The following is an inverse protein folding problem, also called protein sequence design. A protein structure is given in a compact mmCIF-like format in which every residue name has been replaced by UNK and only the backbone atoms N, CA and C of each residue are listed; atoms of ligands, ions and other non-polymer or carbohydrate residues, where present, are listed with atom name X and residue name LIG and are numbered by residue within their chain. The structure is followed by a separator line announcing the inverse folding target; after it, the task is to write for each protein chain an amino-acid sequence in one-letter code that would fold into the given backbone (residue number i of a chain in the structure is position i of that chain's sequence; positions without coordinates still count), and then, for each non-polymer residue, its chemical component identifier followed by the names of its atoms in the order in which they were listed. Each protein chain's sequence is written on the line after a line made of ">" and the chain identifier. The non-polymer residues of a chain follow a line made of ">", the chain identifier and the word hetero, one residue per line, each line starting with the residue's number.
data_IF_845074811874
#
_entry.id   IF_845074811874
#
_cell.length_a   1.000
_cell.length_b   1.000
_cell.length_c   1.000
_cell.angle_alpha   90.00
_cell.angle_beta   90.00
_cell.angle_gamma   90.00
#
_symmetry.space_group_name_H-M   'P 1'
#
loop_
_entity.id
_entity.type
_entity.pdbx_description
1 polymer ?
#
# COMPACT_ATOMS: atom_id res chain seq x y z
N UNK A 1 0.30 -2.93 86.53
CA UNK A 1 -0.16 -2.14 85.03
C UNK A 1 1.06 -2.49 83.71
N UNK A 2 0.39 -3.55 82.51
CA UNK A 2 1.84 -3.57 82.00
C UNK A 2 0.85 -2.75 80.24
N UNK A 3 2.18 -2.26 80.02
CA UNK A 3 2.19 -1.11 78.60
C UNK A 3 2.78 -2.07 77.78
N UNK A 4 1.76 -2.00 76.82
CA UNK A 4 1.83 -2.86 75.32
C UNK A 4 2.01 -1.54 74.21
N UNK A 5 3.21 -1.97 73.99
CA UNK A 5 4.05 -1.51 72.62
C UNK A 5 3.29 -1.92 71.50
N UNK A 6 2.24 -1.08 70.70
CA UNK A 6 2.06 -1.60 69.40
C UNK A 6 3.25 -0.96 68.25
N UNK A 7 4.11 -1.56 67.65
CA UNK A 7 4.53 -1.51 66.69
C UNK A 7 3.82 -1.23 65.28
N UNK A 8 3.53 0.12 64.88
CA UNK A 8 2.89 0.57 63.61
C UNK A 8 4.17 -0.47 62.24
N UNK A 9 3.99 -1.10 61.55
CA UNK A 9 4.54 -1.52 60.74
C UNK A 9 4.26 -0.87 59.34
N UNK A 10 4.79 0.28 58.84
CA UNK A 10 4.36 1.39 57.70
C UNK A 10 4.78 0.35 56.46
N UNK A 11 3.47 -0.21 55.87
CA UNK A 11 3.51 -1.15 54.39
C UNK A 11 3.75 0.31 53.60
N UNK A 12 5.43 0.06 53.54
CA UNK A 12 5.84 1.22 52.26
C UNK A 12 5.40 0.21 50.17
N UNK A 13 4.66 0.38 49.78
CA UNK A 13 4.05 0.63 48.54
C UNK A 13 4.92 0.79 47.28
N UNK A 14 6.07 -0.28 47.36
CA UNK A 14 6.98 -0.25 46.15
C UNK A 14 6.20 -0.29 44.53
N UNK A 15 5.85 0.99 44.44
CA UNK A 15 5.39 0.96 43.08
C UNK A 15 6.47 0.58 41.95
N UNK A 16 5.71 -0.53 41.18
CA UNK A 16 6.32 -1.33 40.06
C UNK A 16 6.52 -0.41 39.28
N UNK A 17 8.27 -0.39 38.40
CA UNK A 17 7.73 0.72 37.11
C UNK A 17 6.88 -0.21 36.04
N UNK A 18 6.08 0.92 35.48
CA UNK A 18 5.47 0.88 34.77
C UNK A 18 6.12 0.56 33.22
N UNK A 19 6.24 -0.82 32.69
CA UNK A 19 6.70 -1.09 31.91
C UNK A 19 6.22 -0.15 30.27
N UNK A 20 7.01 0.87 29.79
CA UNK A 20 6.51 1.25 28.69
C UNK A 20 5.71 0.23 27.75
N UNK A 21 4.47 0.22 27.76
CA UNK A 21 4.18 -0.93 26.35
C UNK A 21 4.36 -0.20 25.15
N UNK A 22 4.64 -0.92 24.25
CA UNK A 22 4.90 -0.55 22.85
C UNK A 22 3.83 -0.25 22.41
N UNK A 23 3.58 0.83 21.39
CA UNK A 23 2.24 1.02 20.60
C UNK A 23 2.22 -0.07 20.04
N UNK A 24 0.44 -0.14 19.78
CA UNK A 24 0.11 -1.19 18.55
C UNK A 24 -0.85 -0.69 17.59
N UNK A 25 -0.34 -0.85 16.70
CA UNK A 25 -0.87 -0.24 15.28
C UNK A 25 -2.17 -1.05 15.02
N UNK A 26 -3.29 -0.41 14.46
CA UNK A 26 -4.59 -0.67 13.03
C UNK A 26 -3.91 -0.36 11.80
N UNK A 27 -4.30 -0.69 10.83
CA UNK A 27 -4.26 -0.24 9.43
C UNK A 27 -4.32 0.93 9.28
N UNK A 28 -3.92 2.03 8.90
CA UNK A 28 -4.04 3.71 8.60
C UNK A 28 -4.81 3.48 7.63
N UNK A 29 -5.30 2.85 7.06
CA UNK A 29 -6.40 3.26 5.85
C UNK A 29 -7.40 2.18 5.78
N UNK A 30 -8.81 2.66 5.91
CA UNK A 30 -9.68 1.71 5.81
C UNK A 30 -10.19 1.05 4.13
N UNK A 31 -9.25 0.11 4.52
CA UNK A 31 -9.25 -1.03 3.07
C UNK A 31 -8.61 -2.26 3.36
N UNK A 32 -8.97 -3.06 2.35
CA UNK A 32 -8.58 -4.84 2.26
C UNK A 32 -7.22 -4.51 1.63
N UNK A 33 -5.96 -4.78 2.48
CA UNK A 33 -4.87 -4.51 1.78
C UNK A 33 -4.61 -6.09 1.01
N UNK A 34 -4.01 -6.20 0.16
CA UNK A 34 -3.91 -6.98 -1.12
C UNK A 34 -5.24 -6.97 -2.21
N UNK A 35 -6.22 -6.36 -1.93
CA UNK A 35 -7.35 -6.35 -2.60
C UNK A 35 -7.41 -5.19 -3.37
N UNK A 36 -7.74 -3.87 -2.21
CA UNK A 36 -8.28 -3.07 -2.89
C UNK A 36 -7.29 -1.63 -2.51
N UNK A 37 -6.30 -1.84 -1.51
CA UNK A 37 -5.35 -1.17 -1.27
C UNK A 37 -3.91 -2.20 -1.23
N UNK A 38 -2.57 -1.65 -1.33
CA UNK A 38 -1.15 -2.25 -1.58
C UNK A 38 -0.09 -1.50 -0.67
N UNK A 39 0.72 -2.11 -0.14
CA UNK A 39 1.92 -1.67 0.64
C UNK A 39 2.87 -1.43 -1.26
N UNK A 40 3.45 -0.34 -1.42
CA UNK A 40 3.88 0.09 -2.48
C UNK A 40 5.68 -0.42 -2.27
N UNK A 41 5.46 0.43 -0.91
CA UNK A 41 6.82 0.95 -0.20
C UNK A 41 6.90 0.65 0.80
N UNK A 42 8.43 0.26 1.75
CA UNK A 42 8.41 -0.24 3.11
C UNK A 42 9.53 0.65 3.34
N UNK A 43 9.78 1.13 4.70
CA UNK A 43 10.84 1.95 5.42
C UNK A 43 12.21 1.35 4.74
N UNK A 44 13.12 2.34 4.25
CA UNK A 44 14.85 2.26 3.75
C UNK A 44 15.50 2.09 5.37
N UNK A 45 16.02 1.03 5.15
CA UNK A 45 16.71 0.44 6.41
C UNK A 45 17.99 0.37 6.38
N UNK A 46 18.56 0.27 5.09
CA UNK A 46 20.00 0.91 4.56
C UNK A 46 20.14 2.29 4.77
N UNK A 47 21.02 2.96 5.80
CA UNK A 47 21.80 4.16 5.69
C UNK A 47 22.45 4.31 4.70
N UNK A 48 22.84 3.75 3.83
CA UNK A 48 23.97 3.66 2.61
C UNK A 48 23.21 4.29 1.00
N UNK A 49 23.92 4.68 0.57
CA UNK A 49 23.24 4.95 -1.00
C UNK A 49 22.78 3.36 -1.46
N UNK A 50 22.49 2.01 -1.07
CA UNK A 50 21.93 1.24 -1.23
C UNK A 50 20.28 1.32 -0.43
N UNK A 51 19.96 0.70 -0.84
CA UNK A 51 18.30 0.48 -0.05
C UNK A 51 17.88 -0.82 0.16
N UNK A 52 17.04 -0.96 0.97
CA UNK A 52 16.42 -1.99 1.45
C UNK A 52 15.56 -2.34 2.40
N UNK A 53 14.22 -2.89 2.36
CA UNK A 53 13.23 -3.26 3.16
C UNK A 53 13.76 -3.92 4.48
N UNK A 54 12.34 -3.99 5.22
CA UNK A 54 12.39 -5.07 6.35
C UNK A 54 13.48 -6.43 6.09
N UNK A 55 12.99 -7.18 4.66
CA UNK A 55 12.79 -8.33 4.59
C UNK A 55 14.08 -8.24 3.00
N UNK A 56 15.29 -6.96 3.47
CA UNK A 56 16.04 -6.97 2.64
C UNK A 56 15.45 -6.76 1.05
N UNK A 57 14.23 -6.88 0.38
CA UNK A 57 13.89 -6.61 -0.89
C UNK A 57 14.24 -5.20 -1.11
N UNK A 58 13.51 -4.93 -2.62
CA UNK A 58 13.95 -3.38 -3.18
C UNK A 58 12.27 -2.81 -3.56
N UNK A 59 11.47 -3.28 -2.07
CA UNK A 59 10.23 -2.07 -1.91
C UNK A 59 9.98 -0.67 -1.15
N UNK A 60 11.31 -0.05 -1.29
CA UNK A 60 11.80 0.85 -1.10
C UNK A 60 12.23 1.60 -2.06
N UNK A 61 12.88 2.74 -1.66
CA UNK A 61 13.94 3.84 -2.08
C UNK A 61 14.90 4.51 -1.25
N UNK A 62 16.12 5.08 -1.73
CA UNK A 62 16.66 5.83 -0.94
C UNK A 62 16.07 6.98 0.41
N UNK A 63 16.47 7.00 1.54
CA UNK A 63 15.97 7.56 2.31
C UNK A 63 14.40 7.41 2.95
N UNK A 64 13.83 6.42 2.41
CA UNK A 64 11.98 6.53 2.50
C UNK A 64 11.83 6.23 4.00
N UNK A 65 11.36 6.75 4.96
CA UNK A 65 11.23 6.74 6.06
C UNK A 65 9.88 6.70 6.70
N UNK A 66 8.81 5.79 5.54
CA UNK A 66 7.56 5.30 6.25
C UNK A 66 6.95 4.15 5.16
N UNK A 67 5.82 3.83 5.49
CA UNK A 67 5.29 2.63 4.36
C UNK A 67 4.24 3.89 3.53
N UNK A 68 4.24 3.26 2.32
CA UNK A 68 3.33 3.41 1.06
C UNK A 68 2.41 2.46 1.15
N UNK A 69 0.56 3.37 1.55
CA UNK A 69 -0.31 2.45 1.08
C UNK A 69 -1.42 2.72 0.02
N UNK A 70 -1.22 2.30 -1.40
CA UNK A 70 -1.54 2.81 -2.59
C UNK A 70 -3.15 2.26 -2.45
N UNK A 71 -3.92 2.35 -3.56
CA UNK A 71 -4.92 2.75 -3.89
C UNK A 71 -4.49 2.47 -5.56
N UNK A 72 -5.41 1.16 -6.06
CA UNK A 72 -5.16 1.10 -7.59
C UNK A 72 -5.33 2.26 -8.74
N UNK A 73 -6.37 3.22 -8.55
CA UNK A 73 -6.33 4.28 -9.86
C UNK A 73 -6.88 5.23 -9.19
N UNK A 74 -6.77 6.64 -10.08
CA UNK A 74 -7.24 7.67 -9.30
C UNK A 74 -8.95 7.47 -9.30
N UNK A 75 -9.43 6.70 -9.79
CA UNK A 75 -10.84 6.67 -10.01
C UNK A 75 -11.13 6.21 -8.73
N UNK A 76 -10.37 5.43 -7.82
CA UNK A 76 -10.56 4.85 -6.55
C UNK A 76 -10.56 6.07 -5.62
N UNK A 77 -9.22 6.87 -5.39
CA UNK A 77 -8.69 7.98 -4.89
C UNK A 77 -9.92 9.23 -4.58
N UNK A 78 -10.18 9.50 -5.78
CA UNK A 78 -11.58 10.19 -6.35
C UNK A 78 -12.92 9.95 -5.32
N UNK A 79 -13.39 8.26 -5.26
CA UNK A 79 -14.55 7.99 -4.50
C UNK A 79 -14.25 7.79 -3.39
N UNK A 80 -12.79 8.07 -2.57
CA UNK A 80 -12.42 8.67 -1.40
C UNK A 80 -12.41 7.01 -0.51
N UNK A 81 -11.32 7.08 0.10
CA UNK A 81 -10.71 5.76 0.58
C UNK A 81 -10.40 7.00 1.60
N UNK A 82 -10.52 6.86 3.26
CA UNK A 82 -10.63 7.36 4.14
C UNK A 82 -9.11 6.38 4.80
N UNK A 83 -8.31 7.73 5.70
CA UNK A 83 -7.13 7.86 6.49
C UNK A 83 -7.69 7.59 7.60
N UNK A 84 -7.34 6.87 8.48
CA UNK A 84 -7.71 6.49 10.01
C UNK A 84 -6.81 6.27 10.79
N UNK A 85 -6.59 7.15 12.50
CA UNK A 85 -5.81 7.12 13.10
C UNK A 85 -5.10 5.04 13.44
N UNK A 86 -3.95 5.09 13.14
CA UNK A 86 -3.71 4.08 13.62
C UNK A 86 -3.88 3.70 14.81
N UNK A 87 -3.36 4.77 16.02
CA UNK A 87 -3.69 4.15 16.96
C UNK A 87 -4.23 5.69 18.45
N UNK A 88 -4.69 5.51 19.19
CA UNK A 88 -5.41 6.39 20.24
C UNK A 88 -4.25 7.51 20.04
N UNK A 89 -4.59 8.77 20.32
CA UNK A 89 -3.47 9.71 20.25
C UNK A 89 -4.31 11.44 20.23
N UNK A 90 -3.43 12.41 20.29
CA UNK A 90 -3.54 13.47 20.19
C UNK A 90 -3.08 14.26 18.93
N UNK A 91 -4.53 14.87 18.59
CA UNK A 91 -3.47 15.71 17.20
C UNK A 91 -2.86 16.94 17.29
N UNK A 92 -1.36 16.58 16.89
CA UNK A 92 -0.18 17.94 17.11
C UNK A 92 -0.68 19.23 16.40
N UNK A 93 -0.63 18.47 14.63
CA UNK A 93 -0.93 19.74 13.97
C UNK A 93 -1.16 19.01 12.08
N UNK A 94 -1.59 19.98 11.59
CA UNK A 94 -2.03 19.41 10.47
C UNK A 94 -1.93 20.28 9.23
N UNK A 95 -2.09 19.76 8.09
CA UNK A 95 -1.94 20.84 6.88
C UNK A 95 -3.04 20.30 5.68
N UNK A 96 -3.46 21.20 5.32
CA UNK A 96 -4.42 20.92 4.02
C UNK A 96 -4.46 22.32 3.21
N UNK A 97 -5.15 22.46 1.96
CA UNK A 97 -5.14 23.46 0.87
C UNK A 97 -4.21 22.77 -0.37
N UNK A 98 -3.00 22.10 -0.12
CA UNK A 98 -2.38 21.64 -1.35
C UNK A 98 -2.82 20.65 -2.34
N UNK A 99 -2.81 21.14 -3.94
CA UNK A 99 -3.27 20.05 -4.49
C UNK A 99 -3.14 19.13 -4.94
N UNK A 100 -4.21 17.93 -5.48
CA UNK A 100 -3.80 16.62 -5.92
C UNK A 100 -3.43 16.52 -6.97
N UNK A 101 -1.91 16.54 -7.30
CA UNK A 101 -0.99 16.72 -8.33
C UNK A 101 -0.02 15.94 -8.44
N UNK A 102 0.16 15.19 -9.10
CA UNK A 102 1.61 14.61 -9.19
C UNK A 102 2.73 15.08 -9.72
N UNK A 103 3.42 14.86 -9.47
CA UNK A 103 5.05 15.10 -9.29
C UNK A 103 5.61 15.23 -10.43
N UNK A 104 4.93 14.07 -11.41
CA UNK A 104 5.06 13.74 -12.93
C UNK A 104 5.14 15.25 -13.69
N UNK A 105 6.19 15.56 -14.08
CA UNK A 105 5.78 16.91 -14.99
C UNK A 105 6.29 18.48 -14.41
N UNK A 106 5.65 18.20 -13.37
CA UNK A 106 5.69 19.25 -12.14
C UNK A 106 7.46 19.80 -11.50
N UNK A 107 8.26 18.35 -11.48
CA UNK A 107 9.43 18.24 -10.70
C UNK A 107 9.33 18.64 -9.25
N UNK A 108 10.34 17.84 -7.99
CA UNK A 108 10.37 18.15 -7.13
C UNK A 108 10.07 19.98 -6.11
N UNK A 109 10.82 20.66 -6.88
CA UNK A 109 11.00 22.02 -6.47
C UNK A 109 9.46 22.57 -6.26
N UNK A 110 8.75 21.97 -7.27
CA UNK A 110 7.21 22.72 -6.98
C UNK A 110 6.40 22.07 -5.46
N UNK A 111 7.03 21.62 -4.95
CA UNK A 111 6.36 21.26 -3.65
C UNK A 111 7.16 21.76 -2.49
N UNK A 112 8.03 22.20 -2.63
CA UNK A 112 9.22 22.31 -1.40
C UNK A 112 8.72 22.69 -0.50
N UNK A 113 8.96 22.39 0.78
CA UNK A 113 8.15 22.55 2.15
C UNK A 113 7.14 22.23 2.55
N UNK A 114 6.71 22.01 1.26
CA UNK A 114 4.68 20.65 1.50
C UNK A 114 5.37 19.08 0.82
N UNK A 115 6.36 18.77 1.13
CA UNK A 115 6.84 17.36 0.62
C UNK A 115 5.64 16.35 0.75
N UNK A 116 5.60 16.84 2.54
CA UNK A 116 4.31 15.21 2.97
C UNK A 116 2.86 15.82 2.41
N UNK A 117 2.55 17.62 1.86
CA UNK A 117 1.19 17.42 0.91
C UNK A 117 0.18 18.21 2.47
N UNK A 118 -1.13 17.40 2.23
CA UNK A 118 -2.08 17.58 3.49
C UNK A 118 -2.17 16.87 3.89
N UNK A 119 -1.74 16.46 5.45
CA UNK A 119 -1.84 15.33 5.89
C UNK A 119 -1.71 16.17 7.78
N UNK A 120 -1.45 14.93 9.02
CA UNK A 120 -1.96 15.46 10.16
C UNK A 120 -0.61 14.51 10.85
N UNK A 121 0.08 15.14 12.13
CA UNK A 121 1.06 14.23 12.72
C UNK A 121 0.20 13.86 14.09
N UNK A 122 -0.17 13.09 14.63
CA UNK A 122 -0.75 12.26 16.25
C UNK A 122 0.40 11.80 16.82
N UNK A 123 0.34 12.34 17.89
CA UNK A 123 1.55 11.96 19.24
C UNK A 123 0.21 10.74 19.87
N UNK A 124 0.86 9.64 20.07
CA UNK A 124 0.20 8.40 20.68
C UNK A 124 0.55 8.45 22.01
N UNK A 125 1.46 9.23 22.92
CA UNK A 125 2.53 9.29 24.38
C UNK A 125 3.61 8.74 23.92
N UNK A 126 4.41 8.79 25.20
CA UNK A 126 5.47 7.83 25.29
C UNK A 126 6.28 8.18 24.11
N UNK A 127 6.47 9.03 23.47
CA UNK A 127 7.28 9.60 22.20
C UNK A 127 6.71 8.91 21.09
N UNK A 128 6.17 8.65 20.79
CA UNK A 128 5.44 7.78 19.67
C UNK A 128 4.61 8.77 19.16
N UNK A 129 5.09 9.30 17.71
CA UNK A 129 4.15 9.80 16.96
C UNK A 129 4.25 8.86 15.57
N UNK A 130 2.91 9.61 14.78
CA UNK A 130 2.60 9.12 13.89
C UNK A 130 2.24 10.50 12.68
N UNK A 131 3.09 10.31 11.67
CA UNK A 131 2.86 10.83 10.35
C UNK A 131 2.09 10.80 9.27
N UNK A 132 0.76 11.31 8.80
CA UNK A 132 -0.55 10.96 7.96
C UNK A 132 0.01 11.64 6.66
N UNK A 133 0.45 11.24 5.45
CA UNK A 133 0.93 12.69 4.28
C UNK A 133 0.10 11.89 2.99
N UNK A 134 0.35 13.11 2.10
CA UNK A 134 -0.19 12.96 0.82
C UNK A 134 -1.74 12.89 0.84
N UNK A 135 -2.59 13.42 1.57
CA UNK A 135 -4.33 13.60 2.04
C UNK A 135 -4.60 14.43 0.94
N UNK A 136 -6.22 14.06 0.65
CA UNK A 136 -6.66 14.33 -0.41
C UNK A 136 -6.62 15.96 0.19
N UNK A 137 -7.10 17.03 -1.26
CA UNK A 137 -7.33 18.38 -0.88
C UNK A 137 -8.63 18.37 -0.24
N UNK A 138 -8.72 19.29 1.17
CA UNK A 138 -9.75 19.14 1.73
C UNK A 138 -10.97 18.38 2.64
N UNK A 139 -9.95 16.97 2.23
CA UNK A 139 -10.36 15.79 3.17
C UNK A 139 -10.32 15.78 4.78
N UNK A 140 -8.85 16.76 5.20
CA UNK A 140 -8.95 16.69 6.37
C UNK A 140 -10.22 17.14 7.24
N UNK A 141 -10.41 16.61 8.65
CA UNK A 141 -11.53 16.08 9.25
C UNK A 141 -11.38 16.41 10.28
N UNK A 142 -9.89 16.89 10.80
CA UNK A 142 -9.51 16.65 12.56
C UNK A 142 -8.55 18.04 12.64
N UNK A 143 -8.53 18.46 13.68
CA UNK A 143 -7.37 19.59 14.04
C UNK A 143 -6.58 19.04 15.05
N UNK A 144 -5.58 20.32 15.42
CA UNK A 144 -5.21 20.50 16.08
C UNK A 144 -5.74 20.46 17.81
N UNK A 145 -5.26 19.56 18.24
CA UNK A 145 -5.35 19.57 20.06
C UNK A 145 -6.86 18.38 20.02
N UNK A 146 -7.46 17.63 18.73
CA UNK A 146 -8.37 16.72 19.04
C UNK A 146 -7.60 15.72 19.42
N UNK A 147 -8.70 14.56 20.78
CA UNK A 147 -8.31 13.27 20.81
C UNK A 147 -9.26 12.32 19.53
N UNK A 148 -8.31 11.69 19.40
CA UNK A 148 -8.58 10.39 18.16
C UNK A 148 -8.81 9.23 19.50
N UNK A 149 -9.59 8.43 18.47
CA UNK A 149 -9.24 6.84 18.83
C UNK A 149 -8.44 5.97 18.00
N UNK A 150 -8.17 5.04 17.99
CA UNK A 150 -8.25 4.11 16.85
C UNK A 150 -8.99 3.49 15.48
N UNK A 151 -9.03 3.97 14.44
CA UNK A 151 -9.66 3.75 13.44
C UNK A 151 -10.97 5.34 13.69
N UNK A 152 -10.48 6.39 14.04
CA UNK A 152 -11.10 7.61 14.08
C UNK A 152 -10.30 8.30 12.80
N UNK A 153 -11.64 8.85 11.79
CA UNK A 153 -11.31 9.64 10.78
C UNK A 153 -10.38 10.55 10.44
N UNK A 154 -9.14 10.72 9.78
CA UNK A 154 -8.17 11.46 9.70
C UNK A 154 -8.91 12.42 8.76
N UNK A 155 -8.89 11.65 7.19
CA UNK A 155 -8.90 12.38 5.92
C UNK A 155 -8.94 11.06 5.23
N UNK A 156 -8.63 11.35 3.58
CA UNK A 156 -8.58 10.32 2.43
C UNK A 156 -7.41 10.29 1.93
N UNK A 157 -6.81 9.23 1.35
CA UNK A 157 -6.04 8.78 0.67
C UNK A 157 -5.99 10.27 -0.81
N UNK A 158 -4.80 11.17 -0.65
CA UNK A 158 -5.19 11.99 -1.88
C UNK A 158 -3.52 11.82 -2.62
N UNK A 159 -3.06 12.96 -3.53
CA UNK A 159 -2.30 12.87 -4.58
C UNK A 159 -1.34 14.46 -4.32
N UNK A 160 -1.16 15.11 -2.95
CA UNK A 160 -0.78 15.94 -2.39
C UNK A 160 0.65 15.89 -2.23
N UNK A 161 1.30 16.97 -2.46
CA UNK A 161 3.15 17.18 -2.15
C UNK A 161 3.42 15.97 -3.11
N UNK A 162 4.85 15.76 -2.54
CA UNK A 162 5.83 14.55 -3.36
C UNK A 162 5.25 13.61 -3.40
N UNK A 163 4.67 13.28 -4.46
CA UNK A 163 3.76 11.85 -5.04
C UNK A 163 3.91 11.74 -5.90
N UNK A 164 3.58 10.57 -7.14
CA UNK A 164 3.66 10.23 -8.21
C UNK A 164 2.40 9.48 -8.56
N UNK A 165 1.71 8.89 -7.44
CA UNK A 165 0.67 7.67 -7.28
C UNK A 165 -0.56 8.11 -5.93
N UNK A 166 -1.72 8.16 -5.98
CA UNK A 166 -2.37 7.80 -5.00
C UNK A 166 -2.23 6.92 -3.74
N UNK A 167 -1.52 7.63 -2.66
CA UNK A 167 -1.29 6.80 -1.37
C UNK A 167 -1.36 7.41 -0.20
N UNK A 168 -1.51 6.85 0.79
CA UNK A 168 -0.78 7.26 1.99
C UNK A 168 0.62 6.87 2.55
N UNK A 169 1.36 7.82 2.65
CA UNK A 169 2.66 7.59 3.45
C UNK A 169 2.77 7.57 4.74
N UNK A 170 2.70 6.57 5.26
CA UNK A 170 2.75 6.58 6.66
C UNK A 170 3.77 6.34 7.43
N UNK A 171 4.24 7.62 8.54
CA UNK A 171 5.68 7.43 9.12
C UNK A 171 5.92 7.15 10.53
N UNK A 172 6.19 6.55 11.31
CA UNK A 172 6.10 6.26 12.56
C UNK A 172 7.59 6.65 13.42
N UNK A 173 7.20 7.38 14.41
CA UNK A 173 8.95 7.95 15.17
C UNK A 173 8.27 7.56 16.74
N UNK A 174 9.90 7.16 17.43
CA UNK A 174 9.82 7.40 18.62
C UNK A 174 11.12 7.88 18.95
N UNK A 175 10.72 8.80 19.63
CA UNK A 175 11.27 9.71 20.28
C UNK A 175 12.23 10.68 19.21
N UNK A 176 11.74 11.18 18.34
CA UNK A 176 11.71 11.91 17.01
C UNK A 176 12.57 11.27 16.08
N UNK A 177 12.88 10.04 15.93
CA UNK A 177 13.43 9.24 14.96
C UNK A 177 12.46 8.32 14.55
N UNK A 178 12.43 7.86 12.77
CA UNK A 178 11.75 7.40 11.91
C UNK A 178 11.79 5.89 12.41
N UNK A 179 11.03 4.82 12.39
CA UNK A 179 10.58 3.24 13.13
C UNK A 179 10.10 2.54 11.97
N UNK A 180 10.45 1.41 11.63
CA UNK A 180 10.19 0.37 10.54
C UNK A 180 8.44 -0.34 11.67
N UNK A 181 7.55 -0.07 11.25
CA UNK A 181 6.26 -0.40 12.19
C UNK A 181 6.33 -2.00 11.56
N UNK A 182 7.08 -2.94 10.46
CA UNK A 182 6.88 -4.39 10.49
C UNK A 182 8.48 -4.89 11.42
N UNK A 183 9.70 -3.96 11.32
CA UNK A 183 10.83 -4.77 12.01
C UNK A 183 11.00 -4.08 13.35
N UNK A 184 10.37 -3.29 14.76
CA UNK A 184 10.82 -2.21 15.56
C UNK A 184 11.77 -3.37 16.07
N UNK A 185 12.80 -2.35 17.03
CA UNK A 185 14.22 -2.82 17.02
C UNK A 185 15.05 -3.84 16.57
N UNK A 186 14.64 -4.34 15.38
CA UNK A 186 15.87 -4.89 14.53
C UNK A 186 17.40 -3.98 14.24
N UNK A 187 18.63 -4.43 14.69
CA UNK A 187 19.63 -3.78 13.96
C UNK A 187 19.37 -3.00 12.63
N UNK A 188 20.15 -2.24 12.28
CA UNK A 188 19.98 -1.54 10.92
C UNK A 188 20.76 -2.83 9.82
N UNK A 189 20.17 -2.66 8.49
CA UNK A 189 20.67 -3.44 7.87
C UNK A 189 20.34 -5.53 8.12
N UNK A 190 19.62 -5.73 8.90
CA UNK A 190 18.91 -6.86 9.43
C UNK A 190 17.66 -7.59 8.61
N UNK A 191 18.04 -8.54 7.84
CA UNK A 191 17.03 -8.98 7.20
C UNK A 191 15.41 -10.19 7.85
N UNK A 192 14.64 -9.90 7.92
CA UNK A 192 13.59 -10.61 8.97
C UNK A 192 13.41 -10.31 10.29
N UNK A 193 14.09 -9.48 11.01
CA UNK A 193 14.36 -9.67 12.65
C UNK A 193 13.25 -8.59 12.81
N UNK A 194 13.19 -8.02 14.16
CA UNK A 194 12.44 -7.22 15.08
C UNK A 194 10.74 -7.90 15.06
N UNK A 195 10.21 -7.14 15.60
CA UNK A 195 9.08 -7.33 16.54
C UNK A 195 8.19 -6.43 15.01
N UNK A 196 7.29 -6.69 14.90
CA UNK A 196 5.37 -5.95 14.64
C UNK A 196 5.27 -5.51 15.48
N UNK A 197 4.81 -3.88 14.62
CA UNK A 197 4.02 -3.37 15.74
C UNK A 197 2.65 -3.44 15.20
N UNK A 198 2.65 -3.87 13.66
CA UNK A 198 0.93 -4.04 13.77
C UNK A 198 0.26 -5.02 14.31
N UNK A 199 -1.36 -4.65 14.76
CA UNK A 199 -2.01 -5.61 15.53
C UNK A 199 -2.05 -6.93 14.89
N UNK A 200 -2.16 -8.15 15.82
CA UNK A 200 -1.79 -9.54 15.30
C UNK A 200 -2.82 -9.74 14.52
N UNK A 201 -3.51 -9.55 14.56
CA UNK A 201 -4.89 -9.71 13.38
C UNK A 201 -4.53 -9.57 12.12
N UNK A 202 -3.83 -8.66 11.88
CA UNK A 202 -3.31 -7.59 10.37
C UNK A 202 -1.98 -8.57 9.95
N UNK A 203 -1.14 -9.97 10.97
CA UNK A 203 -0.05 -9.92 10.25
C UNK A 203 -0.08 -11.10 8.89
N UNK A 204 -1.59 -11.47 8.65
CA UNK A 204 -1.80 -11.97 7.72
C UNK A 204 -1.38 -11.33 6.28
N UNK A 205 -2.41 -9.87 6.62
CA UNK A 205 -2.38 -9.06 5.33
C UNK A 205 -1.72 -8.84 5.30
N UNK A 206 -0.74 -8.42 5.96
CA UNK A 206 0.67 -7.56 6.19
C UNK A 206 1.59 -8.42 5.76
N UNK A 207 1.80 -9.86 5.79
CA UNK A 207 2.53 -10.50 5.34
C UNK A 207 3.25 -9.84 3.65
N UNK A 208 4.93 -9.95 4.03
CA UNK A 208 5.62 -9.10 3.02
C UNK A 208 5.51 -10.28 1.09
N UNK A 209 5.09 -9.72 0.33
CA UNK A 209 4.67 -9.37 -0.39
C UNK A 209 5.76 -9.40 -1.95
N UNK A 210 6.90 -9.75 -2.05
CA UNK A 210 8.24 -9.43 -3.24
C UNK A 210 7.64 -9.52 -4.69
N UNK A 211 6.29 -8.52 -4.61
CA UNK A 211 5.44 -8.03 -5.70
C UNK A 211 3.89 -7.75 -5.74
N UNK A 212 3.23 -7.81 -6.22
CA UNK A 212 1.29 -8.07 -6.48
C UNK A 212 1.08 -6.83 -7.50
N UNK A 213 -0.28 -7.90 -7.56
CA UNK A 213 -0.89 -7.33 -8.75
C UNK A 213 -1.75 -6.42 -8.05
N UNK A 214 -1.51 -5.26 -9.17
CA UNK A 214 -1.80 -3.98 -9.00
C UNK A 214 -3.46 -3.75 -9.37
N UNK A 215 -3.69 -4.05 -10.68
CA UNK A 215 -4.55 -4.05 -11.06
C UNK A 215 -4.93 -5.36 -12.19
N UNK A 216 -5.58 -5.98 -12.69
CA UNK A 216 -6.39 -6.44 -13.50
C UNK A 216 -7.62 -6.98 -14.27
N UNK A 217 -7.71 -6.93 -15.58
CA UNK A 217 -9.34 -6.83 -16.16
C UNK A 217 -8.68 -7.45 -17.36
N UNK A 218 -10.07 -6.92 -18.02
CA UNK A 218 -10.21 -7.31 -19.55
C UNK A 218 -11.09 -5.79 -20.21
N UNK A 219 -10.35 -5.84 -21.23
CA UNK A 219 -10.54 -4.33 -21.92
C UNK A 219 -11.98 -4.50 -23.08
N UNK A 220 -12.39 -4.07 -23.85
CA UNK A 220 -12.44 -4.01 -25.18
C UNK A 220 -11.74 -3.48 -26.55
N UNK A 221 -10.93 -3.24 -26.26
CA UNK A 221 -9.95 -2.16 -26.88
C UNK A 221 -8.62 -2.44 -26.46
N UNK A 222 -7.78 -1.00 -27.23
CA UNK A 222 -6.10 -1.27 -27.11
C UNK A 222 -6.11 -0.54 -25.45
N UNK A 223 -5.15 -0.98 -24.41
CA UNK A 223 -4.73 -0.43 -22.59
C UNK A 223 -3.52 0.07 -22.57
N UNK A 224 -3.45 1.52 -22.07
CA UNK A 224 -2.23 1.69 -21.97
C UNK A 224 -2.48 2.39 -20.60
N UNK A 225 -0.93 2.68 -19.68
CA UNK A 225 -0.92 2.76 -18.33
C UNK A 225 -1.81 3.71 -17.60
N UNK A 226 -1.71 4.89 -18.56
CA UNK A 226 -2.90 6.42 -18.21
C UNK A 226 -3.91 6.13 -18.00
N UNK A 227 -4.61 5.22 -18.91
CA UNK A 227 -6.09 4.55 -18.69
C UNK A 227 -6.51 3.62 -17.26
N UNK A 228 -5.35 2.71 -16.76
CA UNK A 228 -5.22 1.99 -16.22
C UNK A 228 -5.63 3.01 -14.85
N UNK A 229 -4.24 3.65 -14.76
CA UNK A 229 -4.09 4.61 -13.70
C UNK A 229 -5.37 5.54 -13.17
N UNK A 230 -5.81 5.79 -14.74
CA UNK A 230 -7.33 6.93 -14.35
C UNK A 230 -8.73 5.97 -13.71
N UNK A 231 -8.51 4.30 -13.91
CA UNK A 231 -9.45 4.20 -13.58
C UNK A 231 -10.24 3.56 -15.18
N UNK A 232 -10.21 4.92 -16.20
CA UNK A 232 -10.77 4.52 -17.30
C UNK A 232 -11.02 3.41 -18.20
N UNK A 233 -10.11 2.32 -18.31
CA UNK A 233 -9.78 0.85 -18.65
C UNK A 233 -11.39 -0.29 -18.24
N UNK A 234 -11.26 0.40 -16.77
CA UNK A 234 -12.78 -0.78 -16.13
C UNK A 234 -13.83 -0.53 -16.15
N UNK A 235 -14.13 0.79 -17.10
CA UNK A 235 -15.39 1.31 -17.24
C UNK A 235 -16.19 1.05 -18.32
N UNK A 236 -15.75 0.52 -19.20
CA UNK A 236 -16.15 -0.08 -20.25
C UNK A 236 -15.91 -1.72 -19.78
N UNK A 237 -17.28 -2.12 -19.90
CA UNK A 237 -17.39 -3.96 -19.54
C UNK A 237 -17.09 -4.72 -21.24
N UNK A 238 -16.31 -5.69 -21.37
CA UNK A 238 -16.32 -6.19 -22.63
C UNK A 238 -17.60 -7.24 -22.65
N UNK A 239 -18.20 -7.24 -24.14
CA UNK A 239 -19.46 -7.95 -24.30
C UNK A 239 -19.09 -8.79 -25.40
N UNK A 240 -20.28 -9.54 -25.92
CA UNK A 240 -19.89 -10.41 -27.21
C UNK A 240 -20.22 -10.12 -28.32
N UNK A 241 -20.10 -8.53 -28.30
CA UNK A 241 -20.08 -7.47 -29.57
C UNK A 241 -18.42 -7.02 -30.08
N UNK A 242 -17.73 -6.84 -28.05
CA UNK A 242 -16.74 -6.18 -28.66
C UNK A 242 -15.61 -6.47 -29.53
N UNK A 243 -15.28 -4.94 -29.97
CA UNK A 243 -14.39 -5.33 -31.16
C UNK A 243 -12.83 -5.77 -30.85
N UNK A 244 -12.81 -5.72 -29.81
CA UNK A 244 -11.57 -6.96 -28.82
C UNK A 244 -11.99 -7.55 -27.35
N UNK A 245 -10.81 -8.33 -26.95
CA UNK A 245 -11.20 -9.15 -25.65
C UNK A 245 -9.90 -8.98 -25.42
N UNK A 246 -9.35 -8.27 -24.35
CA UNK A 246 -8.08 -7.64 -23.77
C UNK A 246 -7.66 -8.28 -22.38
N UNK A 247 -7.41 -8.96 -22.38
CA UNK A 247 -7.15 -9.19 -20.46
C UNK A 247 -6.16 -8.08 -20.47
N UNK A 248 -5.44 -7.32 -19.24
CA UNK A 248 -4.89 -6.77 -18.60
C UNK A 248 -3.93 -6.85 -17.51
N UNK A 249 -2.68 -6.69 -16.65
CA UNK A 249 -2.47 -6.41 -15.63
C UNK A 249 -1.73 -5.39 -15.24
N UNK A 250 -1.55 -4.78 -14.03
CA UNK A 250 -0.71 -3.67 -13.94
C UNK A 250 0.20 -4.56 -12.51
N UNK A 251 1.42 -4.79 -12.80
CA UNK A 251 2.34 -5.54 -11.31
C UNK A 251 2.76 -4.32 -10.96
N UNK A 252 3.34 -4.42 -9.43
CA UNK A 252 4.59 -3.41 -8.83
C UNK A 252 5.06 -4.24 -8.05
N UNK A 253 6.17 -3.77 -7.52
CA UNK A 253 7.89 -4.44 -7.13
C UNK A 253 8.06 -5.69 -7.58
N UNK A 254 8.22 -5.60 -9.31
CA UNK A 254 8.53 -6.75 -10.00
C UNK A 254 10.47 -6.32 -10.04
N UNK A 255 11.08 -7.81 -10.52
CA UNK A 255 12.54 -7.85 -9.55
C UNK A 255 13.23 -7.97 -11.75
N UNK A 256 14.15 -7.35 -11.73
CA UNK A 256 15.44 -7.80 -12.78
C UNK A 256 15.23 -9.51 -13.02
N UNK A 257 15.11 -9.77 -13.83
CA UNK A 257 15.46 -11.24 -14.25
C UNK A 257 13.26 -11.79 -13.99
N UNK A 258 13.05 -11.26 -14.05
CA UNK A 258 11.55 -12.01 -13.40
C UNK A 258 10.99 -12.33 -15.17
N UNK A 259 10.29 -13.49 -15.52
CA UNK A 259 9.82 -13.89 -16.27
C UNK A 259 7.86 -13.41 -16.50
N UNK A 260 7.30 -12.66 -16.75
CA UNK A 260 6.09 -12.41 -16.82
C UNK A 260 4.77 -13.23 -18.26
N UNK A 261 4.46 -13.90 -17.91
CA UNK A 261 2.67 -14.60 -18.69
C UNK A 261 1.71 -13.77 -18.30
N UNK A 262 1.11 -13.90 -19.52
CA UNK A 262 -0.57 -13.37 -19.50
C UNK A 262 -0.98 -14.35 -20.41
N UNK A 263 -1.89 -15.43 -19.80
CA UNK A 263 -2.75 -16.37 -20.78
C UNK A 263 -4.08 -15.66 -20.65
N UNK A 264 -4.55 -15.56 -21.83
CA UNK A 264 -6.61 -15.70 -22.26
C UNK A 264 -6.99 -17.33 -22.58
N UNK A 265 -8.11 -17.65 -21.89
CA UNK A 265 -8.64 -18.61 -22.07
C UNK A 265 -10.06 -18.02 -22.54
N UNK A 266 -10.77 -18.97 -23.61
CA UNK A 266 -12.13 -19.05 -23.74
C UNK A 266 -12.91 -19.90 -22.82
N UNK A 267 -13.99 -19.82 -22.86
CA UNK A 267 -15.44 -20.50 -22.08
C UNK A 267 -15.08 -22.31 -22.32
N UNK A 268 -14.02 -22.65 -23.41
CA UNK A 268 -13.87 -24.17 -23.53
C UNK A 268 -12.95 -24.17 -23.08
N UNK A 269 -12.10 -23.48 -21.99
CA UNK A 269 -10.64 -23.38 -21.49
C UNK A 269 -9.82 -23.80 -22.38
N UNK A 270 -9.45 -23.23 -23.64
CA UNK A 270 -8.88 -23.33 -24.53
C UNK A 270 -7.81 -21.86 -24.95
N UNK A 271 -6.53 -21.77 -24.90
CA UNK A 271 -5.64 -20.61 -24.78
C UNK A 271 -6.38 -19.99 -26.42
N UNK A 272 -6.77 -18.38 -26.06
CA UNK A 272 -7.32 -17.83 -27.50
C UNK A 272 -5.47 -16.72 -27.45
N UNK A 273 -5.16 -16.39 -26.52
CA UNK A 273 -4.04 -16.04 -26.47
C UNK A 273 -2.56 -15.50 -25.27
N UNK A 274 -1.47 -15.40 -26.06
CA UNK A 274 -0.56 -16.10 -24.25
C UNK A 274 0.30 -14.62 -24.84
N UNK A 275 0.74 -14.14 -23.99
CA UNK A 275 1.99 -12.93 -24.21
C UNK A 275 2.87 -13.25 -22.82
N UNK A 276 4.09 -14.02 -23.78
CA UNK A 276 5.00 -14.61 -22.77
C UNK A 276 5.95 -13.19 -23.21
N UNK A 277 6.66 -12.46 -22.19
CA UNK A 277 7.41 -11.27 -22.00
C UNK A 277 9.24 -11.97 -21.31
N UNK A 278 10.23 -11.79 -21.88
CA UNK A 278 11.61 -11.88 -21.42
C UNK A 278 11.88 -11.31 -20.48
N UNK A 279 12.75 -12.12 -19.77
CA UNK A 279 13.12 -11.64 -18.18
C UNK A 279 13.34 -9.93 -18.26
N UNK A 280 12.72 -9.13 -16.81
CA UNK A 280 12.79 -7.98 -17.08
C UNK A 280 14.86 -7.65 -17.08
N UNK A 281 14.74 -6.63 -17.69
CA UNK A 281 15.87 -5.70 -17.45
C UNK A 281 16.83 -5.26 -16.35
N UNK A 282 15.50 -5.24 -15.41
CA UNK A 282 15.76 -4.29 -14.09
C UNK A 282 14.71 -4.17 -13.21
N UNK A 283 14.58 -4.07 -11.69
CA UNK A 283 13.55 -4.07 -10.69
C UNK A 283 12.64 -2.92 -11.44
N UNK A 284 11.29 -3.26 -11.69
CA UNK A 284 10.10 -2.22 -12.22
C UNK A 284 9.00 -1.84 -10.80
N UNK A 285 9.15 -0.69 -10.56
CA UNK A 285 8.47 -0.04 -9.03
C UNK A 285 7.13 -0.52 -10.03
N UNK A 286 6.56 -0.62 -11.10
CA UNK A 286 5.51 -0.65 -11.82
C UNK A 286 5.59 -1.74 -13.48
N UNK A 287 5.21 -2.70 -13.96
CA UNK A 287 4.77 -2.97 -14.88
C UNK A 287 3.35 -3.41 -15.31
N UNK A 288 3.24 -3.20 -16.70
CA UNK A 288 1.91 -3.59 -17.16
C UNK A 288 2.49 -4.78 -18.50
N UNK A 289 1.35 -5.60 -18.36
CA UNK A 289 1.11 -7.17 -19.64
C UNK A 289 -0.32 -6.98 -19.86
N UNK A 290 -0.46 -6.96 -20.62
CA UNK A 290 -1.66 -7.20 -21.60
C UNK A 290 -1.55 -8.03 -22.45
N UNK A 291 -2.55 -9.27 -23.09
CA UNK A 291 -2.94 -10.24 -24.20
C UNK A 291 -4.46 -10.19 -24.42
N UNK A 292 -4.52 -10.14 -26.36
CA UNK A 292 -5.93 -10.44 -26.45
C UNK A 292 -5.93 -10.54 -27.71
N UNK A 293 -7.17 -10.75 -28.12
CA UNK A 293 -7.66 -11.72 -28.97
C UNK A 293 -8.80 -10.66 -29.82
N UNK A 294 -9.32 -10.46 -31.56
CA UNK A 294 -9.84 -10.36 -32.22
C UNK A 294 -11.33 -10.91 -32.13
N UNK A 295 -12.23 -10.82 -31.80
CA UNK A 295 -13.81 -11.50 -32.25
C UNK A 295 -13.50 -12.65 -33.23
N UNK A 296 -13.99 -14.09 -33.51
CA UNK A 296 -14.18 -14.77 -34.29
C UNK A 296 -15.31 -14.21 -35.25
N UNK A 297 -15.36 -14.72 -36.45
CA UNK A 297 -16.60 -14.52 -37.38
C UNK A 297 -17.93 -14.97 -36.63
N UNK A 298 -19.12 -13.75 -36.88
CA UNK A 298 -19.97 -13.75 -35.36
C UNK A 298 -19.95 -13.32 -34.31
N UNK A 299 -18.77 -12.88 -33.38
CA UNK A 299 -18.67 -12.37 -32.39
C UNK A 299 -18.05 -13.33 -31.43
N UNK A 300 -17.16 -12.91 -30.45
CA UNK A 300 -17.32 -13.60 -29.16
C UNK A 300 -18.63 -14.71 -28.48
N UNK A 301 -18.41 -15.87 -28.06
CA UNK A 301 -19.24 -16.97 -27.41
C UNK A 301 -19.60 -16.28 -26.26
N UNK A 302 -21.07 -16.03 -25.78
CA UNK A 302 -21.31 -16.36 -24.44
C UNK A 302 -20.73 -17.18 -23.43
N UNK A 303 -20.39 -16.61 -22.74
CA UNK A 303 -19.77 -17.49 -20.92
C UNK A 303 -18.42 -16.68 -20.75
N UNK A 304 -17.68 -17.59 -19.66
CA UNK A 304 -16.62 -17.08 -18.92
C UNK A 304 -15.51 -17.50 -19.54
N UNK A 305 -14.78 -16.59 -20.03
CA UNK A 305 -13.45 -16.06 -20.35
C UNK A 305 -12.80 -15.70 -19.32
N UNK A 306 -11.33 -16.52 -18.85
CA UNK A 306 -10.45 -16.51 -18.16
C UNK A 306 -9.36 -16.29 -18.64
N UNK A 307 -8.32 -15.30 -17.57
CA UNK A 307 -6.90 -15.04 -18.04
C UNK A 307 -6.20 -15.32 -16.60
N UNK A 308 -4.80 -15.99 -16.71
CA UNK A 308 -3.96 -16.17 -15.95
C UNK A 308 -2.70 -15.43 -15.99
N UNK A 309 -2.73 -14.96 -15.05
CA UNK A 309 -1.13 -13.99 -14.89
C UNK A 309 0.13 -14.86 -14.05
N UNK A 310 1.22 -14.93 -14.55
CA UNK A 310 2.28 -15.78 -13.67
C UNK A 310 3.51 -14.82 -13.93
N UNK A 311 4.04 -14.65 -12.57
CA UNK A 311 5.29 -14.06 -12.55
C UNK A 311 6.32 -15.48 -12.20
N UNK A 312 7.67 -15.95 -12.87
CA UNK A 312 8.41 -16.57 -12.35
C UNK A 312 9.43 -15.72 -11.92
N UNK A 313 10.30 -16.00 -11.25
CA UNK A 313 11.86 -15.45 -10.21
C UNK A 313 12.11 -16.81 -10.34
N UNK A 314 14.14 -16.65 -10.88
CA UNK A 314 14.82 -17.57 -10.10
C UNK A 314 14.53 -19.17 -10.98
N UNK A 315 13.09 -19.25 -12.33
CA UNK A 315 12.40 -20.97 -12.12
C UNK A 315 11.68 -20.95 -11.15
N UNK A 316 11.75 -19.90 -10.38
CA UNK A 316 10.20 -20.31 -9.29
C UNK A 316 8.87 -19.16 -9.56
N UNK A 317 7.52 -19.91 -9.25
CA UNK A 317 6.73 -19.09 -9.12
C UNK A 317 6.54 -17.93 -7.65
N UNK A 318 6.60 -16.80 -8.35
CA UNK A 318 6.88 -15.45 -7.40
C UNK A 318 4.91 -14.78 -7.60
N UNK A 319 4.57 -15.05 -8.60
CA UNK A 319 3.13 -14.53 -8.41
C UNK A 319 2.25 -15.37 -9.45
N UNK A 320 0.99 -15.58 -8.81
CA UNK A 320 0.54 -15.91 -9.47
C UNK A 320 -1.46 -15.22 -9.64
N UNK A 321 -1.95 -15.28 -10.28
CA UNK A 321 -3.29 -14.70 -10.12
C UNK A 321 -4.29 -15.15 -11.43
N UNK A 322 -5.08 -15.72 -11.04
CA UNK A 322 -6.28 -15.86 -12.30
C UNK A 322 -7.91 -14.79 -11.88
N UNK A 323 -8.30 -14.26 -12.70
CA UNK A 323 -9.22 -13.73 -13.04
C UNK A 323 -10.24 -13.95 -14.00
N UNK A 324 -11.13 -13.32 -14.72
CA UNK A 324 -12.53 -13.87 -15.35
C UNK A 324 -13.35 -12.81 -15.40
N UNK A 325 -14.35 -12.68 -16.75
CA UNK A 325 -15.24 -12.06 -16.95
C UNK A 325 -16.06 -12.98 -18.08
N UNK A 326 -17.55 -12.66 -17.32
CA UNK A 326 -18.72 -13.82 -17.87
C UNK A 326 -19.49 -12.79 -19.21
N UNK A 327 -18.61 -12.67 -20.80
CA UNK A 327 -19.24 -12.51 -21.56
C UNK A 327 -20.80 -12.67 -21.92
N UNK A 328 -21.81 -11.62 -21.84
CA UNK A 328 -23.17 -11.40 -22.17
C UNK A 328 -23.16 -10.39 -23.82
N UNK A 329 -24.30 -10.74 -24.17
CA UNK A 329 -24.56 -10.44 -25.81
C UNK A 329 -24.93 -8.48 -25.79
#
# INVERSE_FOLDING_TARGET
>A
MRVGLSSLVGLTLLGLPASAQDITLRLPVACEIGRSCFIQHYVDRDPSPGTSDYQCGTLTYEGHDGTDIRVPTMAVQKAGVDVVAAADGKVLRTRDGVEDISLTGRGRQSVANTECGNGAVVDHGQGWEAQYCHLAKGSITVKSGDILKAGDRIGQIGLSGMTEFPHLHFTLRKDGKPVDPFAYGAPEKSCGGGKSLWDASLQRALAYQAGSVLNKGFASGPVTMEAIESGATEQETPTTRSPALVAFVRAIGLKGGDVQTLTLFGPDGKALAQNKAPPLDRDKAQWMMFGGTRPPEGGFRPGLYRAIYRVERDGRPAIEQAFGINLRP
#
